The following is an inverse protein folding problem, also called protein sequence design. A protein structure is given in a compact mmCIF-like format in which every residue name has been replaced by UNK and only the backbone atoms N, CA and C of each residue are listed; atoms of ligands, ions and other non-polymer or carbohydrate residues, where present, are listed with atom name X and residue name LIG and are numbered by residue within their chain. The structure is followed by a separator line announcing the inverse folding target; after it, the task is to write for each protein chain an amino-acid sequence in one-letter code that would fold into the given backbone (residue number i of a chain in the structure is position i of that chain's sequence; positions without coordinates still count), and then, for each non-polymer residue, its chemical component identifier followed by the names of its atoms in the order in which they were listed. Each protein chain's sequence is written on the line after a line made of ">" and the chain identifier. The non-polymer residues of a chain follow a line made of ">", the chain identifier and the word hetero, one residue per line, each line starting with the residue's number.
data_IF_405968038328
#
_entry.id   IF_405968038328
#
_cell.length_a   1.000
_cell.length_b   1.000
_cell.length_c   1.000
_cell.angle_alpha   90.00
_cell.angle_beta   90.00
_cell.angle_gamma   90.00
#
_symmetry.space_group_name_H-M   'P 1'
#
loop_
_entity.id
_entity.type
_entity.pdbx_description
1 polymer ?
#
# COMPACT_ATOMS: atom_id res chain seq x y z
N UNK A 1 41.30 22.30 18.31
CA UNK A 1 40.21 22.57 18.45
C UNK A 1 39.89 23.91 17.75
N UNK A 2 39.11 23.74 17.01
CA UNK A 2 38.08 25.09 16.20
C UNK A 2 37.18 24.07 15.64
N UNK A 3 36.39 24.25 15.89
CA UNK A 3 34.78 23.83 15.28
C UNK A 3 34.47 24.77 14.38
N UNK A 4 33.17 23.72 13.10
CA UNK A 4 32.66 24.71 12.36
C UNK A 4 32.56 23.60 10.90
N UNK A 5 31.87 23.49 10.52
CA UNK A 5 30.31 23.59 10.52
C UNK A 5 29.54 22.36 9.55
N UNK A 6 28.37 21.95 10.03
CA UNK A 6 27.39 20.73 9.17
C UNK A 6 27.27 22.11 7.89
N UNK A 7 27.64 21.34 6.25
CA UNK A 7 27.39 21.48 5.15
C UNK A 7 25.96 21.18 5.01
N UNK A 8 24.84 22.17 4.78
CA UNK A 8 23.74 22.00 4.43
C UNK A 8 23.52 22.36 3.15
N UNK A 9 23.82 21.00 2.21
CA UNK A 9 23.22 21.27 0.55
C UNK A 9 22.27 21.34 0.31
N UNK A 10 21.68 23.03 -0.26
CA UNK A 10 20.62 23.08 -0.76
C UNK A 10 21.04 22.75 -1.98
N UNK A 11 20.08 21.73 -2.96
CA UNK A 11 19.97 21.07 -4.06
C UNK A 11 18.76 21.74 -4.51
N UNK A 12 19.03 23.27 -5.18
CA UNK A 12 18.03 23.88 -6.05
C UNK A 12 18.09 23.33 -7.04
N UNK A 13 17.18 22.48 -7.70
CA UNK A 13 17.21 22.22 -9.54
C UNK A 13 15.80 22.85 -10.29
N UNK A 14 15.99 23.83 -10.36
CA UNK A 14 15.17 24.42 -10.84
C UNK A 14 14.89 23.62 -12.33
N UNK A 15 13.21 23.44 -12.14
CA UNK A 15 13.04 22.33 -13.69
C UNK A 15 12.10 23.82 -14.26
N UNK A 16 12.93 24.45 -15.21
CA UNK A 16 12.23 25.52 -16.28
C UNK A 16 11.74 24.72 -17.62
N UNK A 17 10.66 24.68 -17.08
CA UNK A 17 10.03 24.86 -18.45
C UNK A 17 9.61 23.88 -19.36
N UNK A 18 8.71 22.57 -19.63
CA UNK A 18 8.29 22.50 -21.03
C UNK A 18 6.76 21.76 -20.42
N UNK A 19 5.89 23.13 -20.37
CA UNK A 19 4.58 23.03 -20.25
C UNK A 19 3.87 24.04 -21.77
N UNK A 20 3.95 23.30 -23.02
CA UNK A 20 3.53 23.42 -24.22
C UNK A 20 2.49 22.83 -24.37
N UNK A 21 1.53 23.59 -24.25
CA UNK A 21 -0.18 23.72 -24.68
C UNK A 21 -1.10 22.48 -23.60
N UNK A 22 -1.28 23.64 -22.38
CA UNK A 22 -2.59 22.94 -21.91
C UNK A 22 -3.51 24.75 -21.62
N UNK A 23 -4.90 24.74 -21.90
CA UNK A 23 -5.84 25.71 -22.06
C UNK A 23 -5.79 26.59 -21.15
N UNK A 24 -5.68 27.75 -21.38
CA UNK A 24 -5.48 29.11 -20.80
C UNK A 24 -7.17 29.33 -19.55
N UNK A 25 -6.91 29.01 -18.52
CA UNK A 25 -7.46 29.73 -17.00
C UNK A 25 -6.69 29.85 -16.30
N UNK A 26 -6.27 30.78 -15.90
CA UNK A 26 -5.57 31.27 -14.79
C UNK A 26 -3.75 30.76 -14.56
N UNK A 27 -3.42 31.05 -14.83
CA UNK A 27 -1.83 31.27 -14.44
C UNK A 27 -1.55 32.36 -13.59
N UNK A 28 -0.60 32.18 -11.92
CA UNK A 28 -0.91 32.83 -10.67
C UNK A 28 -0.03 32.35 -10.40
N UNK A 29 0.82 33.61 -10.13
CA UNK A 29 2.34 33.35 -9.55
C UNK A 29 2.41 33.96 -8.14
N UNK A 30 2.46 32.46 -7.02
CA UNK A 30 2.79 32.96 -5.88
C UNK A 30 4.53 33.49 -5.23
N UNK A 31 4.25 34.57 -5.23
CA UNK A 31 5.75 35.48 -4.30
C UNK A 31 5.94 35.27 -3.09
N UNK A 32 6.34 34.74 -2.30
CA UNK A 32 6.66 34.54 -1.01
C UNK A 32 5.82 35.96 0.09
N UNK A 33 5.22 35.26 0.64
CA UNK A 33 4.65 36.34 2.26
C UNK A 33 4.27 35.25 3.04
N UNK A 34 5.18 34.83 4.05
CA UNK A 34 4.41 34.00 5.48
C UNK A 34 3.52 35.16 6.09
N UNK A 35 2.21 34.72 6.53
CA UNK A 35 1.72 35.52 7.53
C UNK A 35 0.29 34.30 7.83
N UNK A 36 0.30 33.81 9.20
CA UNK A 36 -1.31 33.72 9.54
C UNK A 36 -1.47 31.90 8.68
N UNK A 37 -1.18 30.84 8.89
CA UNK A 37 -2.08 30.14 10.01
C UNK A 37 -3.28 30.12 9.90
N UNK A 38 -4.26 28.75 9.97
CA UNK A 38 -5.50 28.26 10.92
C UNK A 38 -6.34 27.84 9.25
N UNK A 39 -5.72 28.18 8.17
CA UNK A 39 -7.56 27.59 7.20
C UNK A 39 -6.58 26.46 6.05
N UNK A 40 -7.07 25.53 5.94
CA UNK A 40 -7.20 24.96 4.61
C UNK A 40 -6.07 24.02 4.47
N UNK A 41 -5.80 22.60 5.52
CA UNK A 41 -4.97 21.56 4.78
C UNK A 41 -6.12 20.42 5.00
N UNK A 42 -6.97 20.46 4.19
CA UNK A 42 -8.14 19.10 4.86
C UNK A 42 -7.47 18.44 3.35
N UNK A 43 -6.31 18.39 3.05
CA UNK A 43 -5.85 17.30 1.87
C UNK A 43 -5.70 15.71 3.07
N UNK A 44 -7.01 15.17 3.25
CA UNK A 44 -7.13 13.75 3.26
C UNK A 44 -6.01 13.12 2.33
N UNK A 45 -4.80 13.39 2.71
CA UNK A 45 -4.42 11.94 2.30
C UNK A 45 -4.99 10.81 2.60
N UNK A 46 -5.48 10.11 1.70
CA UNK A 46 -5.83 8.88 1.43
C UNK A 46 -5.39 7.59 1.99
N UNK A 47 -5.10 7.56 3.31
CA UNK A 47 -4.84 6.77 4.09
C UNK A 47 -5.41 5.10 3.22
N UNK A 48 -4.69 4.69 2.80
CA UNK A 48 -5.15 3.07 2.19
C UNK A 48 -5.17 2.32 3.40
N UNK A 49 -6.24 2.24 3.91
CA UNK A 49 -6.36 1.97 4.72
C UNK A 49 -6.19 -0.12 4.22
N UNK A 50 -4.94 0.11 4.82
CA UNK A 50 -4.67 -1.77 5.12
C UNK A 50 -5.20 -2.57 5.53
N UNK A 51 -5.58 -3.98 4.96
CA UNK A 51 -6.44 -4.97 5.84
C UNK A 51 -5.98 -5.18 7.05
N UNK A 52 -7.05 -5.16 7.83
CA UNK A 52 -6.32 -6.41 9.08
C UNK A 52 -6.54 -7.75 8.73
N UNK A 53 -5.97 -8.31 9.97
CA UNK A 53 -6.56 -9.87 10.12
C UNK A 53 -7.99 -10.10 9.73
N UNK A 54 -8.31 -9.28 10.84
CA UNK A 54 -9.91 -9.63 10.74
C UNK A 54 -10.89 -9.50 9.37
N UNK A 55 -10.59 -8.13 9.06
CA UNK A 55 -11.04 -8.01 7.89
C UNK A 55 -10.72 -8.93 6.78
N UNK A 56 -9.92 -9.24 6.53
CA UNK A 56 -9.15 -10.32 5.25
C UNK A 56 -10.00 -11.65 5.70
N UNK A 57 -10.50 -11.98 6.82
CA UNK A 57 -11.19 -13.04 6.99
C UNK A 57 -12.60 -12.91 6.98
N UNK A 58 -13.23 -11.65 7.46
CA UNK A 58 -14.36 -11.07 6.46
C UNK A 58 -14.52 -11.32 5.06
N UNK A 59 -13.55 -10.73 4.60
CA UNK A 59 -13.23 -10.77 3.14
C UNK A 59 -13.57 -12.13 2.27
N UNK A 60 -12.58 -13.20 3.01
CA UNK A 60 -12.86 -14.53 2.78
C UNK A 60 -14.28 -14.98 2.88
N UNK A 61 -14.84 -15.00 4.28
CA UNK A 61 -16.60 -15.24 4.13
C UNK A 61 -17.21 -14.73 3.13
N UNK A 62 -17.02 -12.98 2.86
CA UNK A 62 -17.92 -12.84 1.84
C UNK A 62 -17.56 -13.61 0.60
N UNK A 63 -16.56 -13.98 -0.04
CA UNK A 63 -16.16 -15.07 -1.26
C UNK A 63 -16.41 -16.33 -0.71
N UNK A 64 -16.90 -16.73 0.30
CA UNK A 64 -17.60 -18.02 0.61
C UNK A 64 -17.38 -18.67 1.32
N UNK A 65 -18.97 -18.39 1.90
CA UNK A 65 -19.38 -18.62 3.46
C UNK A 65 -19.46 -19.90 4.00
N UNK A 66 -19.29 -20.64 2.80
CA UNK A 66 -19.60 -22.20 3.32
C UNK A 66 -18.50 -22.88 3.68
N UNK A 67 -17.22 -22.21 3.76
CA UNK A 67 -16.20 -22.69 4.53
C UNK A 67 -15.42 -21.72 5.14
N UNK A 68 -14.87 -22.55 6.13
CA UNK A 68 -14.33 -22.30 7.49
C UNK A 68 -12.24 -21.95 7.43
N UNK A 69 -12.06 -20.95 7.44
CA UNK A 69 -10.78 -20.45 6.95
C UNK A 69 -9.80 -20.44 8.70
N UNK A 70 -8.50 -21.00 8.45
CA UNK A 70 -8.23 -21.37 9.74
C UNK A 70 -6.59 -20.37 8.79
N UNK A 71 -6.63 -19.06 10.10
CA UNK A 71 -5.45 -18.50 10.15
C UNK A 71 -4.11 -19.05 10.09
N UNK A 72 -3.63 -18.74 9.40
CA UNK A 72 -1.98 -19.50 9.29
C UNK A 72 -0.75 -18.31 9.62
N UNK A 73 -0.92 -17.23 9.65
CA UNK A 73 0.59 -16.24 9.61
C UNK A 73 0.27 -15.50 8.58
N UNK A 74 1.58 -14.54 8.44
CA UNK A 74 1.56 -13.21 7.53
C UNK A 74 2.53 -14.02 6.23
N UNK A 75 2.97 -13.02 5.52
CA UNK A 75 3.45 -13.19 3.85
C UNK A 75 5.37 -13.70 4.96
N UNK A 76 5.59 -13.13 6.19
CA UNK A 76 7.06 -13.39 7.03
C UNK A 76 6.93 -15.15 7.05
N UNK A 77 5.65 -15.70 7.44
CA UNK A 77 6.26 -17.15 8.09
C UNK A 77 6.18 -17.78 6.49
N UNK A 78 6.47 -17.60 5.31
CA UNK A 78 6.21 -17.89 4.22
C UNK A 78 7.32 -17.11 2.94
N UNK A 79 8.24 -18.11 3.00
CA UNK A 79 8.99 -17.83 1.70
C UNK A 79 8.57 -17.44 0.45
N UNK A 80 7.86 -18.06 -0.77
CA UNK A 80 7.24 -17.85 -1.49
C UNK A 80 6.44 -16.38 -1.70
N UNK A 81 5.92 -15.99 -0.68
CA UNK A 81 4.98 -14.44 -0.81
C UNK A 81 6.12 -13.74 -0.41
N UNK A 82 6.96 -13.51 0.87
CA UNK A 82 8.49 -12.57 0.59
C UNK A 82 9.01 -12.26 -0.32
N UNK A 83 9.42 -13.04 -0.72
CA UNK A 83 10.23 -13.30 -1.99
C UNK A 83 9.70 -12.22 -3.18
N UNK A 84 8.35 -12.72 -3.07
CA UNK A 84 7.56 -11.69 -4.25
C UNK A 84 7.17 -9.99 -3.57
N UNK A 85 7.76 -9.77 -2.50
CA UNK A 85 7.13 -8.78 -1.98
C UNK A 85 5.82 -8.71 -1.70
N UNK A 86 4.55 -9.46 -1.89
CA UNK A 86 3.54 -9.56 -1.70
C UNK A 86 3.23 -9.53 0.39
N UNK A 87 2.15 -8.76 0.99
CA UNK A 87 1.71 -8.43 2.26
C UNK A 87 0.23 -8.88 2.54
N UNK A 88 0.44 -9.47 3.26
CA UNK A 88 -1.02 -10.09 4.05
C UNK A 88 -1.07 -11.22 4.44
N UNK A 89 -2.25 -11.64 4.68
CA UNK A 89 -2.83 -13.04 5.29
C UNK A 89 -3.06 -14.28 4.73
N UNK A 90 -2.31 -15.32 5.27
CA UNK A 90 -2.52 -16.68 4.86
C UNK A 90 -3.88 -17.27 5.60
N UNK A 91 -4.26 -17.89 5.37
CA UNK A 91 -5.58 -19.06 5.58
C UNK A 91 -5.75 -19.99 4.90
N UNK A 92 -5.66 -21.51 5.51
CA UNK A 92 -6.31 -22.81 5.20
C UNK A 92 -7.55 -22.58 5.31
N UNK A 93 -8.03 -23.61 3.95
CA UNK A 93 -9.58 -23.73 3.73
C UNK A 93 -9.93 -25.25 4.80
N UNK A 94 -10.94 -25.13 5.83
CA UNK A 94 -11.31 -26.56 6.49
C UNK A 94 -11.86 -27.55 4.90
N UNK A 95 -11.20 -27.90 4.49
CA UNK A 95 -11.82 -28.66 3.36
C UNK A 95 -10.84 -30.02 3.07
N UNK A 96 -11.03 -30.64 1.73
CA UNK A 96 -10.20 -31.56 1.53
C UNK A 96 -9.35 -30.79 0.26
N UNK A 97 -7.86 -30.69 0.67
CA UNK A 97 -7.46 -30.43 -0.30
C UNK A 97 -5.63 -29.74 0.23
N UNK A 98 -4.80 -29.34 -0.22
CA UNK A 98 -3.12 -28.50 -0.20
C UNK A 98 -3.07 -27.03 -1.04
N UNK A 99 -4.49 -26.58 -1.05
CA UNK A 99 -4.26 -25.30 -1.24
C UNK A 99 -4.89 -24.34 -0.03
N UNK A 100 -3.75 -23.12 0.43
CA UNK A 100 -4.48 -22.03 1.42
C UNK A 100 -4.75 -20.82 0.49
N UNK A 101 -5.82 -20.15 1.21
CA UNK A 101 -5.97 -18.63 0.60
C UNK A 101 -5.00 -17.52 0.89
N UNK A 102 -4.67 -16.67 0.37
CA UNK A 102 -4.02 -15.61 0.63
C UNK A 102 -4.50 -14.13 0.34
N UNK A 103 -4.43 -13.31 1.17
CA UNK A 103 -5.38 -12.06 1.23
C UNK A 103 -4.41 -10.70 1.04
N UNK A 104 -3.96 -10.37 0.03
CA UNK A 104 -3.46 -9.20 -0.17
C UNK A 104 -3.90 -7.83 0.61
N UNK A 105 -2.78 -7.15 1.71
CA UNK A 105 -3.55 -6.31 2.75
C UNK A 105 -3.57 -4.89 1.82
N UNK A 106 -3.17 -4.58 0.58
CA UNK A 106 -2.72 -3.40 0.02
C UNK A 106 -3.76 -3.32 -1.20
N UNK A 107 -4.23 -4.33 -1.46
CA UNK A 107 -5.22 -4.14 -2.70
C UNK A 107 -6.41 -5.26 -2.63
N UNK A 108 -6.68 -5.92 -1.84
CA UNK A 108 -7.88 -6.63 -1.17
C UNK A 108 -8.04 -8.29 -1.88
N UNK A 109 -7.09 -8.43 -2.66
CA UNK A 109 -7.06 -9.72 -3.98
C UNK A 109 -7.01 -10.73 -2.82
N UNK A 110 -7.98 -11.72 -3.51
CA UNK A 110 -7.98 -13.51 -2.66
C UNK A 110 -7.01 -13.92 -3.59
N UNK A 111 -6.18 -15.02 -3.67
CA UNK A 111 -5.37 -15.85 -4.24
C UNK A 111 -5.20 -17.14 -3.63
N UNK A 112 -5.55 -18.22 -4.69
CA UNK A 112 -5.37 -19.67 -3.99
C UNK A 112 -3.88 -19.70 -4.14
N UNK A 113 -3.33 -20.27 -2.87
CA UNK A 113 -1.92 -20.37 -2.47
C UNK A 113 -1.07 -21.70 -2.08
N UNK A 114 -0.50 -21.55 -2.53
CA UNK A 114 0.49 -23.04 -2.12
C UNK A 114 2.17 -22.60 -1.47
N UNK A 115 2.81 -23.18 -0.49
CA UNK A 115 4.29 -23.02 -0.10
C UNK A 115 5.24 -23.39 -1.08
N UNK A 116 4.97 -24.17 -1.92
CA UNK A 116 5.51 -24.20 -3.24
C UNK A 116 5.86 -22.86 -4.16
N UNK A 117 5.36 -21.81 -3.89
CA UNK A 117 5.20 -20.92 -4.96
C UNK A 117 4.31 -20.96 -6.00
N UNK A 118 2.68 -21.72 -5.95
CA UNK A 118 2.05 -21.36 -6.41
C UNK A 118 1.14 -20.23 -6.23
N UNK A 119 0.46 -19.59 -6.98
CA UNK A 119 -0.10 -18.58 -6.41
C UNK A 119 -1.04 -18.24 -7.72
N UNK A 120 -2.53 -18.07 -7.36
CA UNK A 120 -3.55 -17.74 -8.36
C UNK A 120 -4.17 -16.83 -8.15
N UNK A 121 -5.17 -15.89 -8.74
CA UNK A 121 -6.00 -15.02 -8.05
C UNK A 121 -7.36 -16.02 -8.29
N UNK A 122 -7.90 -15.94 -7.09
CA UNK A 122 -9.49 -16.01 -7.06
C UNK A 122 -10.51 -15.16 -7.53
N UNK A 123 -11.37 -16.20 -8.32
CA UNK A 123 -12.39 -14.98 -9.07
C UNK A 123 -13.45 -15.60 -8.93
#
# INVERSE_FOLDING_TARGET
>A
MIYMKKAIITLSLICVGLLGTINVGDIVFAQDTIENIDKINNIEVQEINKLNKEEAEKLLLEYNSNVTYIYQGTEEDFTALKEQGLKGYVFLMDIDGDLGMFVNEDDSKIYYFHPSGYLKLAQ
#
